data_IF_700042712920
#
_entry.id   IF_700042712920
#
_cell.length_a   1.000
_cell.length_b   1.000
_cell.length_c   1.000
_cell.angle_alpha   90.00
_cell.angle_beta   90.00
_cell.angle_gamma   90.00
#
_symmetry.space_group_name_H-M   'P 1'
#
loop_
_entity.id
_entity.type
_entity.pdbx_description
1 polymer ?
#
# COMPACT_ATOMS: atom_id res chain seq x y z
N UNK A 1 -12.87 -20.05 13.67
CA UNK A 1 -12.14 -20.03 12.32
C UNK A 1 -12.71 -19.01 11.18
N UNK A 2 -13.87 -18.57 11.03
CA UNK A 2 -14.31 -18.37 9.77
C UNK A 2 -14.08 -16.62 9.66
N UNK A 3 -13.74 -16.05 10.91
CA UNK A 3 -14.05 -14.52 10.89
C UNK A 3 -12.54 -13.96 9.96
N UNK A 4 -11.92 -14.88 9.69
CA UNK A 4 -10.38 -13.78 9.19
C UNK A 4 -10.43 -13.48 7.39
N UNK A 5 -11.21 -14.10 6.78
CA UNK A 5 -11.89 -14.29 5.38
C UNK A 5 -13.11 -12.92 4.81
N UNK A 6 -13.87 -12.91 6.07
CA UNK A 6 -14.63 -11.65 5.88
C UNK A 6 -14.04 -10.19 5.89
N UNK A 7 -12.90 -10.12 7.06
CA UNK A 7 -12.28 -8.86 7.04
C UNK A 7 -11.64 -8.15 6.25
N UNK A 8 -10.64 -9.42 4.79
CA UNK A 8 -9.86 -8.82 4.33
C UNK A 8 -11.06 -9.03 2.77
N UNK A 9 -11.88 -9.46 2.30
CA UNK A 9 -12.35 -9.63 1.41
C UNK A 9 -13.09 -8.64 0.87
N UNK A 10 -13.27 -7.45 1.25
CA UNK A 10 -14.16 -5.62 0.95
C UNK A 10 -13.19 -4.83 0.06
N UNK A 11 -12.26 -4.83 -0.09
CA UNK A 11 -11.32 -3.52 -0.21
C UNK A 11 -10.06 -4.03 -1.11
N UNK A 12 -10.19 -4.71 -2.12
CA UNK A 12 -8.92 -3.80 -3.21
C UNK A 12 -9.62 -4.63 -4.56
N UNK A 13 -10.20 -3.78 -4.91
CA UNK A 13 -10.50 -4.10 -6.87
C UNK A 13 -9.16 -3.80 -7.42
N UNK A 14 -7.98 -4.31 -7.10
CA UNK A 14 -6.66 -4.19 -8.02
C UNK A 14 -6.97 -5.59 -8.49
N UNK A 15 -7.05 -5.29 -10.36
CA UNK A 15 -6.81 -6.32 -11.27
C UNK A 15 -5.79 -7.22 -10.96
N UNK A 16 -6.43 -8.85 -11.12
CA UNK A 16 -5.55 -10.08 -10.55
C UNK A 16 -4.44 -10.22 -11.50
N UNK A 17 -3.38 -9.68 -11.77
CA UNK A 17 -2.46 -9.87 -12.19
C UNK A 17 -1.25 -9.96 -11.58
N UNK A 18 -0.90 -10.24 -10.17
CA UNK A 18 0.40 -10.62 -8.96
C UNK A 18 1.52 -9.31 -9.63
N UNK A 19 1.25 -8.32 -8.71
CA UNK A 19 2.10 -7.01 -8.57
C UNK A 19 2.46 -7.16 -7.54
N UNK A 20 3.81 -7.31 -7.13
CA UNK A 20 4.09 -6.90 -5.50
C UNK A 20 3.38 -5.79 -4.83
N UNK A 21 2.53 -6.09 -3.29
CA UNK A 21 2.75 -4.48 -3.20
C UNK A 21 3.09 -2.79 -3.62
N UNK A 22 4.53 -3.86 -3.25
CA UNK A 22 5.27 -2.57 -3.40
C UNK A 22 5.72 -1.75 -4.95
N UNK A 23 5.26 -2.53 -5.80
CA UNK A 23 5.77 -2.55 -7.10
C UNK A 23 4.50 -1.44 -7.25
N UNK A 24 3.01 -1.67 -6.85
CA UNK A 24 1.92 -0.48 -6.53
C UNK A 24 1.93 0.52 -6.14
N UNK A 25 2.62 0.40 -4.89
CA UNK A 25 2.78 1.96 -4.44
C UNK A 25 4.24 2.43 -5.68
N UNK A 26 4.70 2.10 -5.91
CA UNK A 26 5.46 2.88 -6.79
C UNK A 26 5.25 3.65 -8.24
N UNK A 27 4.23 2.80 -8.72
CA UNK A 27 3.21 3.27 -9.58
C UNK A 27 2.43 4.00 -8.78
N UNK A 28 1.99 4.42 -8.33
CA UNK A 28 0.99 5.50 -7.54
C UNK A 28 1.59 6.30 -7.48
N UNK A 29 2.80 6.12 -7.23
CA UNK A 29 3.88 7.27 -6.43
C UNK A 29 4.55 8.19 -7.94
N UNK A 30 4.47 7.21 -8.94
CA UNK A 30 4.92 7.66 -10.03
C UNK A 30 3.51 8.53 -10.70
N UNK A 31 2.32 8.18 -10.52
CA UNK A 31 1.32 9.12 -10.80
C UNK A 31 1.32 10.49 -10.60
N UNK A 32 1.34 10.12 -8.95
CA UNK A 32 1.32 11.49 -8.47
C UNK A 32 2.37 12.21 -8.65
N UNK A 33 3.25 11.83 -9.23
CA UNK A 33 4.95 12.77 -9.43
C UNK A 33 4.60 13.26 -11.04
N UNK A 34 3.75 12.49 -11.75
CA UNK A 34 3.17 13.19 -13.20
C UNK A 34 2.33 14.06 -13.24
N UNK A 35 1.25 13.92 -12.04
CA UNK A 35 0.19 14.62 -12.29
C UNK A 35 0.95 16.17 -11.28
N UNK A 36 1.63 15.72 -10.66
CA UNK A 36 2.31 17.29 -9.62
C UNK A 36 3.11 18.10 -10.70
N UNK A 37 3.90 17.02 -11.64
CA UNK A 37 4.54 18.21 -12.87
C UNK A 37 2.97 18.88 -13.91
N UNK A 38 2.29 18.03 -14.14
CA UNK A 38 1.49 18.58 -14.49
C UNK A 38 0.39 19.73 -14.35
N UNK A 39 -0.10 19.72 -12.54
CA UNK A 39 -0.44 20.75 -12.08
C UNK A 39 0.42 21.77 -11.77
N UNK A 40 1.92 21.76 -11.54
CA UNK A 40 2.93 22.48 -11.93
C UNK A 40 3.02 23.63 -13.15
N UNK A 41 2.75 22.77 -14.53
CA UNK A 41 2.66 23.68 -15.85
C UNK A 41 1.51 24.25 -15.99
N UNK A 42 0.44 23.63 -15.81
CA UNK A 42 -1.03 24.54 -15.78
C UNK A 42 -0.98 25.69 -14.83
N UNK A 43 -0.88 25.73 -13.59
CA UNK A 43 -0.25 26.78 -12.58
C UNK A 43 0.66 28.00 -13.53
N UNK A 44 1.40 27.39 -14.58
CA UNK A 44 2.14 28.27 -15.45
C UNK A 44 1.58 28.83 -16.50
N UNK A 45 0.97 27.93 -17.02
CA UNK A 45 -0.18 28.23 -17.79
C UNK A 45 -1.29 29.76 -17.39
N UNK A 46 -1.66 29.28 -16.67
CA UNK A 46 -3.10 30.18 -15.61
C UNK A 46 -2.62 31.26 -15.32
N UNK A 47 -0.98 31.79 -15.16
CA UNK A 47 -0.38 32.77 -14.55
C UNK A 47 -0.16 33.54 -16.23
N UNK A 48 -0.13 33.10 -17.26
CA UNK A 48 0.74 33.58 -18.51
C UNK A 48 -0.93 34.11 -18.85
N UNK A 49 -1.94 33.52 -19.00
CA UNK A 49 -3.40 33.36 -19.77
C UNK A 49 -3.27 35.25 -18.87
N UNK A 50 -3.38 34.89 -17.24
CA UNK A 50 -4.12 36.06 -16.80
C UNK A 50 -2.97 37.43 -16.85
N UNK A 51 -2.01 37.30 -17.16
CA UNK A 51 -1.13 38.10 -17.74
C UNK A 51 -1.65 39.02 -18.76
N UNK A 52 -1.50 38.00 -20.01
CA UNK A 52 -2.48 38.62 -21.45
C UNK A 52 -3.51 38.93 -21.21
N UNK A 53 -4.68 38.45 -20.27
CA UNK A 53 -6.11 39.10 -20.21
C UNK A 53 -5.82 40.44 -19.49
N UNK A 54 -4.69 40.66 -18.81
CA UNK A 54 -4.43 42.16 -18.26
C UNK A 54 -3.87 42.64 -19.00
N UNK A 55 -2.98 42.53 -20.17
CA UNK A 55 -2.45 43.56 -21.17
C UNK A 55 -3.91 43.68 -22.33
N UNK A 56 -4.65 42.90 -22.67
CA UNK A 56 -6.04 43.17 -23.59
C UNK A 56 -6.59 44.32 -22.74
N UNK A 57 -6.87 44.59 -21.20
CA UNK A 57 -7.73 44.92 -20.69
C UNK A 57 -6.82 46.61 -20.45
N UNK A 58 -6.01 46.24 -20.33
CA UNK A 58 -4.89 47.74 -20.26
C UNK A 58 -5.07 48.87 -21.75
N UNK A 59 -5.14 47.61 -22.75
CA UNK A 59 -5.12 48.14 -23.89
C UNK A 59 -5.99 48.95 -24.45
N UNK A 60 -7.36 48.45 -23.83
CA UNK A 60 -8.72 48.59 -24.01
C UNK A 60 -9.15 49.67 -23.16
N UNK A 61 -7.94 49.97 -21.76
CA UNK A 61 -8.66 51.39 -21.00
C UNK A 61 -7.82 52.45 -21.71
N UNK A 62 -6.45 52.19 -22.44
CA UNK A 62 -5.88 53.31 -22.91
C UNK A 62 -6.06 53.94 -24.01
N UNK A 63 -7.56 53.52 -24.49
CA UNK A 63 -8.18 54.13 -25.57
C UNK A 63 -7.51 53.94 -27.45
N UNK A 64 -7.47 52.62 -27.55
CA UNK A 64 -6.62 52.51 -29.14
C UNK A 64 -7.58 52.44 -29.72
N UNK A 65 -7.93 52.71 -31.09
CA UNK A 65 -8.53 52.82 -32.65
C UNK A 65 -10.27 52.18 -32.40
N UNK A 66 -11.09 52.94 -32.48
CA UNK A 66 -12.45 52.36 -32.59
C UNK A 66 -12.30 51.13 -33.53
N UNK A 67 -11.48 51.18 -34.70
CA UNK A 67 -11.90 49.74 -35.46
C UNK A 67 -10.72 48.31 -35.04
N UNK A 68 -10.24 48.59 -34.18
CA UNK A 68 -9.74 46.95 -32.85
C UNK A 68 -10.56 47.09 -32.05
N UNK A 69 -11.34 47.33 -31.06
CA UNK A 69 -12.31 46.74 -30.52
C UNK A 69 -13.07 45.35 -30.54
N UNK A 70 -13.62 45.29 -31.78
CA UNK A 70 -14.36 44.05 -31.92
C UNK A 70 -13.10 42.65 -31.74
N UNK A 71 -12.55 42.49 -32.49
CA UNK A 71 -11.34 41.79 -32.57
C UNK A 71 -10.75 41.60 -30.64
N UNK A 72 -10.56 42.39 -30.24
CA UNK A 72 -10.22 42.54 -28.76
C UNK A 72 -11.45 41.83 -27.31
N UNK A 73 -12.81 42.15 -28.30
CA UNK A 73 -13.78 41.10 -27.62
C UNK A 73 -13.35 39.64 -28.11
N UNK A 74 -13.16 39.40 -29.19
CA UNK A 74 -12.80 37.80 -29.57
C UNK A 74 -11.46 37.19 -28.85
N UNK A 75 -10.65 38.47 -28.89
CA UNK A 75 -9.82 37.69 -27.60
C UNK A 75 -9.44 37.54 -26.79
N UNK A 76 -10.59 38.47 -25.69
CA UNK A 76 -10.76 38.56 -24.51
C UNK A 76 -11.36 37.37 -24.18
N UNK A 77 -12.45 37.09 -24.72
CA UNK A 77 -13.58 36.19 -24.85
C UNK A 77 -12.43 34.47 -24.68
N UNK A 78 -12.05 34.38 -25.78
CA UNK A 78 -10.88 33.20 -25.67
C UNK A 78 -10.22 33.39 -24.82
N UNK A 79 -9.28 33.96 -24.09
CA UNK A 79 -8.43 34.26 -23.16
C UNK A 79 -9.26 33.46 -21.75
N UNK A 80 -10.52 34.55 -21.75
CA UNK A 80 -11.62 34.01 -20.85
C UNK A 80 -12.10 32.29 -20.63
N UNK A 81 -12.49 32.05 -22.13
CA UNK A 81 -12.47 30.90 -22.52
C UNK A 81 -11.05 29.52 -22.02
N UNK A 82 -9.70 29.90 -22.50
CA UNK A 82 -8.77 29.23 -21.79
C UNK A 82 -8.54 29.10 -20.53
N UNK A 83 -8.75 30.13 -19.83
CA UNK A 83 -8.56 30.42 -18.03
C UNK A 83 -9.51 29.41 -17.57
N UNK A 84 -10.47 29.58 -17.90
CA UNK A 84 -11.75 28.58 -17.48
C UNK A 84 -11.46 26.94 -17.82
N UNK A 85 -11.07 26.35 -18.85
CA UNK A 85 -10.44 25.30 -19.48
C UNK A 85 -9.26 24.99 -18.35
N UNK A 86 -8.55 25.72 -18.19
CA UNK A 86 -7.34 25.27 -17.32
C UNK A 86 -7.61 25.29 -15.88
N UNK A 87 -8.13 26.12 -15.31
CA UNK A 87 -8.71 26.10 -13.78
C UNK A 87 -9.64 24.82 -13.48
N UNK A 88 -10.41 24.52 -14.56
CA UNK A 88 -11.29 22.89 -14.43
C UNK A 88 -10.36 21.90 -14.56
N UNK A 89 -9.33 22.07 -15.21
CA UNK A 89 -8.41 20.98 -15.33
C UNK A 89 -7.45 20.80 -14.28
N UNK A 90 -6.87 22.28 -13.42
CA UNK A 90 -6.33 21.86 -12.10
C UNK A 90 -7.33 21.44 -11.03
N UNK A 91 -8.49 21.66 -10.83
CA UNK A 91 -9.37 20.91 -10.12
C UNK A 91 -9.53 19.71 -10.43
N UNK A 92 -9.54 18.95 -11.35
CA UNK A 92 -9.97 17.80 -11.94
C UNK A 92 -8.41 16.74 -11.34
N UNK A 93 -7.37 17.32 -12.03
CA UNK A 93 -6.16 16.74 -11.49
C UNK A 93 -5.76 16.83 -9.99
N UNK A 94 -6.57 18.15 -9.05
CA UNK A 94 -6.40 17.56 -7.96
C UNK A 94 -7.03 16.74 -7.10
N UNK A 95 -8.33 16.46 -7.50
CA UNK A 95 -9.16 15.47 -7.11
C UNK A 95 -8.65 14.22 -7.33
N UNK A 96 -8.50 14.07 -8.55
CA UNK A 96 -7.65 12.77 -8.51
C UNK A 96 -6.40 12.49 -7.92
N UNK A 97 -5.56 13.56 -7.74
CA UNK A 97 -4.16 13.62 -6.56
C UNK A 97 -4.92 12.97 -5.15
N UNK A 98 -5.91 13.79 -4.85
CA UNK A 98 -6.30 13.13 -3.95
C UNK A 98 -7.22 11.72 -3.87
N UNK A 99 -7.18 11.50 -4.48
CA UNK A 99 -7.92 10.38 -4.81
C UNK A 99 -6.75 8.64 -4.88
N UNK A 100 -5.80 9.81 -5.46
CA UNK A 100 -4.16 8.15 -5.72
C UNK A 100 -3.55 8.61 -4.05
N UNK A 101 -3.64 9.60 -3.82
CA UNK A 101 -2.90 9.59 -2.08
C UNK A 101 -3.53 9.21 -1.33
N UNK A 102 -4.89 8.94 -1.17
CA UNK A 102 -5.72 7.95 -0.12
C UNK A 102 -5.49 6.57 -0.43
N UNK A 103 -5.66 6.23 -1.66
CA UNK A 103 -5.04 4.67 -2.48
C UNK A 103 -3.82 4.06 -1.78
N UNK A 104 -3.00 5.31 -1.79
CA UNK A 104 -1.58 5.25 -1.76
C UNK A 104 -0.96 4.84 0.33
N UNK A 105 -2.07 5.97 0.53
CA UNK A 105 -2.32 5.66 2.70
C UNK A 105 -2.44 4.37 2.88
N UNK A 106 -3.92 3.99 2.24
CA UNK A 106 -4.81 2.98 2.61
C UNK A 106 -3.79 1.92 2.32
N UNK A 107 -3.07 1.45 1.11
CA UNK A 107 -2.20 0.21 0.93
C UNK A 107 -0.75 0.54 1.59
N UNK A 108 -0.33 1.66 2.32
CA UNK A 108 0.89 1.45 2.92
C UNK A 108 0.83 0.71 4.72
N UNK A 109 -0.56 1.47 5.03
CA UNK A 109 -1.35 0.71 6.17
C UNK A 109 -1.17 -0.40 6.72
N UNK A 110 -1.78 -1.44 5.03
CA UNK A 110 -2.36 -2.60 4.96
C UNK A 110 -0.87 -3.22 4.88
N UNK A 111 0.16 -3.24 4.05
CA UNK A 111 1.78 -3.81 4.10
C UNK A 111 1.94 -3.36 5.46
N UNK A 112 2.10 -2.33 6.08
CA UNK A 112 2.16 -2.27 7.74
C UNK A 112 2.05 -3.85 8.59
N UNK A 113 0.11 -3.77 8.48
CA UNK A 113 -0.50 -4.43 9.24
C UNK A 113 0.45 -6.02 9.07
N UNK A 114 0.09 -6.49 7.54
CA UNK A 114 1.15 -7.56 7.38
C UNK A 114 2.43 -8.09 7.57
N UNK A 115 3.07 -7.02 7.56
CA UNK A 115 4.22 -7.46 8.02
C UNK A 115 4.85 -7.82 9.48
N UNK A 116 3.51 -7.24 10.31
CA UNK A 116 3.17 -7.17 11.72
C UNK A 116 2.78 -9.21 11.92
N UNK A 117 1.67 -9.13 11.15
CA UNK A 117 1.12 -10.38 10.89
C UNK A 117 2.15 -11.48 10.53
N UNK A 118 2.76 -11.30 9.43
CA UNK A 118 4.37 -12.16 8.94
C UNK A 118 4.97 -12.12 10.17
N UNK A 119 5.53 -11.50 11.11
CA UNK A 119 6.81 -11.30 12.24
C UNK A 119 5.96 -12.42 13.59
N UNK A 120 4.65 -12.47 14.03
CA UNK A 120 4.32 -12.58 14.64
C UNK A 120 3.61 -14.40 14.54
N UNK A 121 3.34 -14.37 13.00
CA UNK A 121 3.40 -16.16 12.82
C UNK A 121 4.74 -16.61 12.78
N UNK A 122 6.02 -16.00 11.97
CA UNK A 122 6.92 -16.30 12.18
C UNK A 122 7.72 -16.74 13.61
N UNK A 123 7.21 -15.63 14.37
CA UNK A 123 7.82 -16.35 16.00
C UNK A 123 6.72 -17.44 16.70
N UNK A 124 5.61 -18.15 16.47
CA UNK A 124 4.74 -19.10 16.85
C UNK A 124 5.38 -20.23 16.15
N UNK A 125 6.12 -20.21 14.60
CA UNK A 125 6.59 -21.32 14.44
C UNK A 125 7.53 -21.86 14.80
N UNK A 126 8.62 -20.60 15.33
CA UNK A 126 9.50 -20.52 16.16
C UNK A 126 9.61 -21.04 17.43
N UNK A 127 8.22 -21.03 18.17
CA UNK A 127 7.77 -21.51 19.30
C UNK A 127 7.93 -23.11 19.26
N UNK A 128 6.73 -23.40 17.97
CA UNK A 128 6.24 -24.54 17.70
C UNK A 128 7.10 -25.60 17.66
N UNK A 129 8.40 -25.17 16.65
CA UNK A 129 9.92 -26.03 16.68
C UNK A 129 10.65 -26.05 17.50
N UNK A 130 10.34 -25.25 18.79
CA UNK A 130 11.33 -25.59 19.75
C UNK A 130 10.63 -26.50 20.63
N UNK A 131 9.51 -26.46 20.90
CA UNK A 131 8.27 -27.27 21.27
C UNK A 131 8.65 -28.64 21.43
N UNK A 132 8.45 -28.88 19.55
CA UNK A 132 8.97 -30.17 18.44
C UNK A 132 10.61 -31.22 19.56
N UNK A 133 10.79 -29.94 19.30
CA UNK A 133 12.51 -30.13 19.61
C UNK A 133 12.39 -31.10 21.43
N UNK A 134 12.04 -30.27 22.33
CA UNK A 134 12.07 -30.18 23.57
C UNK A 134 11.29 -31.93 24.08
N UNK A 135 9.99 -31.63 23.05
CA UNK A 135 8.92 -32.99 23.38
C UNK A 135 9.61 -34.59 22.79
N UNK A 136 10.36 -33.99 21.26
CA UNK A 136 11.02 -35.36 21.16
C UNK A 136 12.30 -35.76 22.37
N UNK A 137 13.10 -35.27 22.36
CA UNK A 137 14.36 -35.01 23.75
C UNK A 137 13.85 -35.65 24.73
N UNK A 138 12.60 -34.93 25.50
CA UNK A 138 12.02 -35.98 26.36
C UNK A 138 11.31 -37.62 26.31
N UNK A 139 10.81 -37.37 24.64
CA UNK A 139 10.42 -39.04 24.24
C UNK A 139 11.28 -40.18 24.31
N UNK A 140 12.89 -39.17 23.95
CA UNK A 140 14.30 -40.38 23.59
C UNK A 140 14.60 -40.56 25.24
N UNK A 141 14.61 -39.57 25.99
CA UNK A 141 14.69 -40.18 27.40
C UNK A 141 13.81 -40.90 28.16
N UNK A 142 12.32 -40.57 27.99
CA UNK A 142 11.54 -41.50 28.68
C UNK A 142 11.84 -43.08 27.80
N UNK A 143 11.97 -42.95 26.85
CA UNK A 143 12.56 -44.35 26.14
C UNK A 143 13.73 -45.24 26.89
N UNK A 144 14.38 -44.30 26.91
CA UNK A 144 15.82 -44.79 27.15
C UNK A 144 15.59 -45.36 28.94
N UNK A 145 14.96 -44.39 29.69
CA UNK A 145 14.32 -44.94 31.13
C UNK A 145 13.85 -46.20 31.14
N UNK A 146 12.49 -46.62 30.30
CA UNK A 146 11.95 -47.56 30.32
C UNK A 146 12.73 -48.81 29.59
N UNK A 147 13.53 -48.12 28.76
CA UNK A 147 14.49 -50.05 28.74
C UNK A 147 15.52 -50.36 29.86
N UNK A 148 15.70 -49.23 31.17
CA UNK A 148 16.87 -49.30 31.68
C UNK A 148 15.63 -50.32 32.73
N UNK A 149 14.60 -49.78 32.91
CA UNK A 149 13.54 -50.28 33.91
C UNK A 149 12.97 -51.63 33.53
N UNK A 150 12.83 -51.85 32.34
CA UNK A 150 12.60 -53.28 31.93
C UNK A 150 13.42 -54.35 32.33
N UNK A 151 14.68 -54.10 31.95
CA UNK A 151 15.57 -54.76 32.05
C UNK A 151 16.05 -55.22 33.86
N UNK A 152 15.71 -54.42 34.53
CA UNK A 152 16.16 -54.47 35.74
C UNK A 152 14.56 -55.18 36.41
N UNK A 153 13.76 -55.54 36.11
CA UNK A 153 12.57 -56.10 36.18
C UNK A 153 12.89 -57.62 35.75
N UNK A 154 13.23 -57.72 34.48
CA UNK A 154 13.41 -59.05 33.67
C UNK A 154 14.35 -59.79 34.37
N UNK A 155 15.42 -59.24 35.11
CA UNK A 155 16.62 -59.58 35.45
C UNK A 155 16.47 -59.92 37.26
N UNK A 156 15.61 -59.39 38.00
CA UNK A 156 15.14 -59.57 39.20
C UNK A 156 13.81 -60.53 39.55
N UNK A 157 12.98 -60.59 38.36
CA UNK A 157 12.44 -61.68 37.91
C UNK A 157 12.78 -63.34 37.29
N UNK A 158 13.92 -63.20 36.65
CA UNK A 158 15.11 -64.93 36.25
C UNK A 158 15.92 -64.85 38.12
N UNK A 159 16.33 -63.74 38.90
CA UNK A 159 16.53 -64.12 39.74
C UNK A 159 15.63 -65.09 41.21
N UNK A 160 14.35 -64.20 41.30
CA UNK A 160 13.71 -64.73 41.67
C UNK A 160 13.16 -66.67 41.29
N UNK A 161 13.13 -66.71 40.05
CA UNK A 161 12.79 -67.90 39.49
C UNK A 161 14.11 -69.18 40.20
N UNK A 162 15.39 -68.49 40.39
CA UNK A 162 16.44 -69.23 40.49
C UNK A 162 16.14 -69.85 41.68
N UNK A 163 15.63 -68.92 42.73
CA UNK A 163 16.25 -68.99 44.20
C UNK A 163 14.71 -69.88 44.58
N UNK A 164 13.78 -69.99 43.85
CA UNK A 164 12.47 -70.79 43.57
C UNK A 164 12.80 -72.32 43.24
N UNK A 165 13.84 -72.52 42.82
CA UNK A 165 14.38 -74.09 42.73
C UNK A 165 15.30 -74.43 42.91
#
# INVERSE_FOLDING_TARGET
MEDYQARYAGRLRLDRRVMPESQAICLLEGRLAEQEVELTRLRAEIRTLRAEQQRVQASRDLGASSSAQPARGDLADRLQDALDRAQARVQELEEQAREVGTERRTMMTAMEELRDDRTLIRGHLLEAREREREAKTARARIAADYEILKDRVLKKRREQQRQAQ
#
